data_IF_224756020808
#
_entry.id   IF_224756020808
#
_cell.length_a   1.000
_cell.length_b   1.000
_cell.length_c   1.000
_cell.angle_alpha   90.00
_cell.angle_beta   90.00
_cell.angle_gamma   90.00
#
_symmetry.space_group_name_H-M   'P 1'
#
loop_
_entity.id
_entity.type
_entity.pdbx_description
1 polymer ?
#
# COMPACT_ATOMS: atom_id res chain seq x y z
N UNK A 1 15.79 2.71 4.33
CA UNK A 1 14.24 3.08 5.19
C UNK A 1 13.49 4.49 4.95
N UNK A 2 12.54 4.41 4.13
CA UNK A 2 11.52 5.39 3.68
C UNK A 2 10.55 5.35 4.80
N UNK A 3 9.66 6.35 4.42
CA UNK A 3 8.17 6.92 5.50
C UNK A 3 7.39 7.19 4.17
N UNK A 4 6.35 6.44 3.94
CA UNK A 4 5.39 6.58 3.09
C UNK A 4 3.94 7.02 4.10
N UNK A 5 2.98 8.09 4.19
CA UNK A 5 2.00 8.24 4.21
C UNK A 5 0.81 8.22 3.69
N UNK A 6 -0.50 7.73 4.07
CA UNK A 6 -1.81 7.37 3.08
C UNK A 6 -2.60 8.08 4.00
N UNK A 7 -3.20 9.59 3.45
CA UNK A 7 -4.60 10.03 3.78
C UNK A 7 -5.83 9.40 3.14
N UNK A 8 -6.68 9.44 3.59
CA UNK A 8 -7.84 8.48 3.21
C UNK A 8 -9.38 8.89 3.25
N UNK A 9 -10.81 9.37 2.78
CA UNK A 9 -11.88 9.75 3.31
C UNK A 9 -12.23 8.51 4.16
N UNK A 10 -12.43 8.32 5.23
CA UNK A 10 -12.64 7.53 6.13
C UNK A 10 -14.27 6.91 6.18
N UNK A 11 -14.97 8.35 5.34
CA UNK A 11 -16.50 8.03 5.08
C UNK A 11 -16.70 7.12 4.45
N UNK A 12 -15.70 5.99 3.42
CA UNK A 12 -15.36 5.74 2.32
C UNK A 12 -15.08 4.76 2.26
N UNK A 13 -13.64 4.92 3.07
CA UNK A 13 -12.73 3.94 2.85
C UNK A 13 -12.54 3.43 4.43
N UNK A 14 -12.60 2.25 4.23
CA UNK A 14 -12.32 1.37 5.85
C UNK A 14 -10.62 1.63 6.30
N UNK A 15 -10.38 1.48 7.59
CA UNK A 15 -9.07 1.49 8.26
C UNK A 15 -8.37 0.48 7.13
N UNK A 16 -8.82 -0.80 7.92
CA UNK A 16 -8.26 -2.22 7.30
C UNK A 16 -7.75 -1.84 5.92
N UNK A 17 -8.81 -1.56 4.88
CA UNK A 17 -8.71 -1.53 3.54
C UNK A 17 -7.38 -0.58 3.28
N UNK A 18 -7.55 0.97 3.53
CA UNK A 18 -6.32 1.85 3.51
C UNK A 18 -4.70 0.90 4.39
N UNK A 19 -4.91 0.45 5.43
CA UNK A 19 -3.59 -0.41 5.77
C UNK A 19 -2.70 -1.58 4.73
N UNK A 20 -4.00 -2.55 3.95
CA UNK A 20 -4.04 -3.19 3.24
C UNK A 20 -3.22 -2.40 2.12
N UNK A 21 -4.07 -1.28 1.64
CA UNK A 21 -3.51 -0.34 0.25
C UNK A 21 -2.04 -0.18 0.57
N UNK A 22 -1.61 0.52 1.94
CA UNK A 22 -0.38 1.30 2.03
C UNK A 22 0.35 0.02 1.86
N UNK A 23 0.39 -1.03 2.74
CA UNK A 23 1.48 -2.64 2.93
C UNK A 23 1.67 -2.95 1.48
N UNK A 24 0.31 -2.90 0.49
CA UNK A 24 0.90 -3.27 -1.26
C UNK A 24 1.79 -2.32 -1.37
N UNK A 25 1.57 -1.13 -1.52
CA UNK A 25 2.55 -0.07 -2.02
C UNK A 25 3.65 -0.49 -1.17
N UNK A 26 4.29 -0.78 0.02
CA UNK A 26 5.91 -0.86 0.47
C UNK A 26 6.28 -1.83 -0.30
N UNK A 27 5.69 -3.10 -0.06
CA UNK A 27 5.64 -3.98 -1.09
C UNK A 27 6.35 -3.97 -2.47
N UNK A 28 5.77 -3.67 -3.35
CA UNK A 28 6.18 -3.03 -4.60
C UNK A 28 7.62 -2.23 -4.70
N UNK A 29 7.27 -1.55 -3.55
CA UNK A 29 8.68 -0.70 -3.87
C UNK A 29 10.01 -1.49 -2.91
N UNK A 30 9.38 -2.02 -2.04
CA UNK A 30 10.99 -2.87 -1.37
C UNK A 30 11.19 -4.21 -2.68
N UNK A 31 10.50 -4.39 -3.31
CA UNK A 31 10.55 -5.84 -4.33
C UNK A 31 9.60 -5.61 -5.48
N UNK A 32 10.39 -4.36 -6.56
CA UNK A 32 9.88 -4.10 -7.83
C UNK A 32 9.26 -5.68 -8.56
N UNK A 33 9.71 -6.26 -8.40
CA UNK A 33 9.71 -7.91 -9.16
C UNK A 33 8.57 -8.58 -9.13
N UNK A 34 7.56 -8.22 -7.95
CA UNK A 34 6.37 -8.22 -7.27
C UNK A 34 5.34 -7.75 -8.76
N UNK A 35 5.95 -6.55 -8.77
CA UNK A 35 4.91 -5.68 -10.20
C UNK A 35 5.24 -6.39 -11.62
N UNK A 36 6.30 -7.05 -12.05
CA UNK A 36 6.09 -7.86 -13.44
C UNK A 36 5.48 -9.64 -13.14
N UNK A 37 5.67 -9.86 -11.84
CA UNK A 37 5.05 -10.76 -12.08
C UNK A 37 3.57 -11.00 -11.70
N UNK A 38 3.27 -9.67 -11.43
CA UNK A 38 1.48 -9.56 -10.74
C UNK A 38 1.44 -10.49 -9.38
N UNK A 39 1.67 -10.74 -8.62
CA UNK A 39 1.94 -11.07 -7.06
C UNK A 39 1.90 -10.64 -5.99
#
# INVERSE_FOLDING_TARGET
>A
MMYVALSYDHRLIDGKESVQFLVTIKQFLEDPSRLLLAI
#
